data_IF_438158772354
#
_entry.id   IF_438158772354
#
_cell.length_a   1.000
_cell.length_b   1.000
_cell.length_c   1.000
_cell.angle_alpha   90.00
_cell.angle_beta   90.00
_cell.angle_gamma   90.00
#
_symmetry.space_group_name_H-M   'P 1'
#
loop_
_entity.id
_entity.type
_entity.pdbx_description
1 polymer ?
2 non-polymer ?
3 non-polymer ?
4 non-polymer ?
5 water ?
#
# COMPACT_ATOMS: atom_id res chain seq x y z
N UNK A 1 12.71 13.19 -19.89
CA UNK A 1 12.10 14.38 -19.32
C UNK A 1 11.26 14.15 -18.05
N UNK A 2 10.68 12.93 -17.88
CA UNK A 2 9.81 12.51 -16.76
C UNK A 2 10.00 13.23 -15.43
N UNK A 3 8.95 13.95 -14.98
CA UNK A 3 8.91 14.65 -13.69
C UNK A 3 7.68 14.19 -12.90
N UNK A 4 7.75 14.06 -11.56
CA UNK A 4 6.56 13.63 -10.81
C UNK A 4 5.51 14.72 -10.70
N UNK A 5 4.24 14.33 -10.55
CA UNK A 5 3.15 15.27 -10.32
C UNK A 5 3.28 15.76 -8.88
N UNK A 6 2.93 17.02 -8.63
CA UNK A 6 3.09 17.56 -7.27
C UNK A 6 1.76 17.91 -6.61
N UNK A 7 1.69 17.70 -5.29
CA UNK A 7 0.52 18.02 -4.50
C UNK A 7 0.94 18.74 -3.24
N UNK A 8 0.27 19.85 -2.93
CA UNK A 8 0.57 20.55 -1.70
C UNK A 8 -0.15 19.82 -0.57
N UNK A 9 0.62 19.31 0.40
CA UNK A 9 0.06 18.64 1.57
C UNK A 9 0.66 19.24 2.81
N UNK A 10 -0.20 19.61 3.76
CA UNK A 10 0.22 20.10 5.08
C UNK A 10 0.46 18.86 5.92
N UNK A 11 1.75 18.51 6.10
CA UNK A 11 2.22 17.36 6.86
C UNK A 11 1.76 17.46 8.33
N UNK A 12 1.31 16.36 8.99
CA UNK A 12 0.91 16.48 10.40
C UNK A 12 2.13 16.69 11.30
N UNK A 13 1.88 17.09 12.55
CA UNK A 13 2.90 17.28 13.58
C UNK A 13 2.72 16.23 14.69
N UNK A 14 3.83 15.83 15.32
CA UNK A 14 3.79 14.85 16.42
C UNK A 14 4.73 15.26 17.55
N UNK A 15 4.45 14.72 18.75
CA UNK A 15 5.27 14.90 19.95
C UNK A 15 6.04 13.60 20.22
N UNK A 16 5.75 12.55 19.42
CA UNK A 16 6.36 11.22 19.50
C UNK A 16 7.85 11.23 19.13
N UNK A 17 8.69 10.48 19.87
CA UNK A 17 10.12 10.39 19.49
C UNK A 17 10.40 9.25 18.52
N UNK A 18 9.72 8.09 18.70
CA UNK A 18 9.87 6.86 17.91
C UNK A 18 9.39 7.01 16.47
N UNK A 19 8.39 7.87 16.23
CA UNK A 19 7.86 8.09 14.89
C UNK A 19 8.81 8.98 14.11
N UNK A 20 9.66 8.35 13.30
CA UNK A 20 10.66 9.03 12.50
C UNK A 20 10.16 9.29 11.10
N UNK A 21 10.85 8.73 10.10
CA UNK A 21 10.44 8.88 8.72
C UNK A 21 9.33 7.87 8.38
N UNK A 22 8.15 8.37 8.03
CA UNK A 22 7.05 7.49 7.65
C UNK A 22 6.41 7.97 6.33
N UNK A 23 6.61 7.15 5.29
CA UNK A 23 6.10 7.36 3.93
C UNK A 23 4.72 6.76 3.83
N UNK A 24 3.80 7.49 3.20
CA UNK A 24 2.45 6.97 2.99
C UNK A 24 2.34 6.70 1.50
N UNK A 25 2.14 5.43 1.14
CA UNK A 25 2.00 5.02 -0.24
C UNK A 25 0.54 4.73 -0.50
N UNK A 26 -0.08 5.48 -1.43
CA UNK A 26 -1.48 5.32 -1.74
C UNK A 26 -1.73 4.88 -3.18
N UNK A 27 -2.36 3.72 -3.33
CA UNK A 27 -2.84 3.19 -4.59
C UNK A 27 -4.23 3.77 -4.85
N UNK A 28 -4.35 4.56 -5.90
CA UNK A 28 -5.53 5.36 -6.18
C UNK A 28 -6.44 4.73 -7.24
N UNK A 29 -7.77 4.89 -7.07
CA UNK A 29 -8.80 4.35 -7.97
C UNK A 29 -9.54 5.46 -8.74
N UNK A 49 -13.08 13.15 -6.39
CA UNK A 49 -13.79 11.88 -6.32
C UNK A 49 -12.92 10.70 -6.71
N UNK A 50 -12.21 10.13 -5.71
CA UNK A 50 -11.33 8.98 -5.91
C UNK A 50 -11.19 8.18 -4.61
N UNK A 51 -10.98 6.86 -4.73
CA UNK A 51 -10.85 5.97 -3.56
C UNK A 51 -9.45 5.39 -3.45
N UNK A 52 -9.00 5.14 -2.21
CA UNK A 52 -7.68 4.55 -1.96
C UNK A 52 -7.81 3.03 -1.87
N UNK A 53 -7.32 2.32 -2.88
CA UNK A 53 -7.37 0.86 -2.92
C UNK A 53 -6.26 0.27 -2.07
N UNK A 54 -5.09 0.92 -2.07
CA UNK A 54 -3.90 0.48 -1.33
C UNK A 54 -3.41 1.59 -0.42
N UNK A 55 -3.18 1.27 0.86
CA UNK A 55 -2.68 2.20 1.87
C UNK A 55 -1.61 1.48 2.64
N UNK A 56 -0.35 1.85 2.44
CA UNK A 56 0.78 1.24 3.12
C UNK A 56 1.71 2.31 3.70
N UNK A 57 2.25 2.04 4.88
CA UNK A 57 3.21 2.93 5.47
C UNK A 57 4.60 2.28 5.46
N UNK A 58 5.55 2.94 4.78
CA UNK A 58 6.91 2.42 4.63
C UNK A 58 7.79 3.07 5.67
N UNK A 59 8.35 2.26 6.57
CA UNK A 59 9.11 2.79 7.69
C UNK A 59 10.63 2.50 7.63
N UNK A 60 11.45 3.40 7.03
CA UNK A 60 12.91 3.20 7.07
C UNK A 60 13.48 3.54 8.46
N UNK A 61 14.36 2.66 8.99
CA UNK A 61 14.96 2.82 10.30
C UNK A 61 16.36 2.21 10.35
N UNK A 62 16.97 2.13 11.56
CA UNK A 62 18.30 1.54 11.76
C UNK A 62 18.27 0.02 11.94
N UNK A 63 17.07 -0.55 12.20
CA UNK A 63 16.87 -2.01 12.31
C UNK A 63 16.78 -2.60 10.90
N UNK A 64 16.08 -1.88 10.02
CA UNK A 64 15.85 -2.26 8.63
C UNK A 64 14.75 -1.45 7.98
N UNK A 65 13.79 -2.12 7.33
CA UNK A 65 12.64 -1.49 6.68
C UNK A 65 11.41 -2.36 6.94
N UNK A 66 10.34 -1.72 7.44
CA UNK A 66 9.06 -2.38 7.70
C UNK A 66 7.96 -1.71 6.90
N UNK A 67 7.11 -2.52 6.28
CA UNK A 67 5.98 -2.04 5.51
C UNK A 67 4.72 -2.58 6.19
N UNK A 68 3.84 -1.67 6.62
CA UNK A 68 2.59 -2.00 7.28
C UNK A 68 1.45 -1.73 6.31
N UNK A 69 0.80 -2.81 5.87
CA UNK A 69 -0.29 -2.72 4.91
C UNK A 69 -1.58 -2.47 5.69
N UNK A 70 -2.19 -1.29 5.48
CA UNK A 70 -3.41 -0.91 6.18
C UNK A 70 -4.64 -1.30 5.36
N UNK A 71 -5.50 -2.19 5.89
CA UNK A 71 -6.69 -2.60 5.11
C UNK A 71 -7.63 -1.44 4.79
N UNK A 72 -8.04 -1.32 3.51
CA UNK A 72 -8.87 -0.23 2.98
C UNK A 72 -10.26 -0.12 3.64
N UNK A 73 -10.83 -1.27 4.05
CA UNK A 73 -12.15 -1.35 4.67
C UNK A 73 -12.13 -0.97 6.15
N UNK A 74 -10.93 -0.81 6.73
CA UNK A 74 -10.76 -0.42 8.13
C UNK A 74 -11.35 0.96 8.42
N UNK A 75 -12.24 1.05 9.42
CA UNK A 75 -12.91 2.29 9.82
C UNK A 75 -12.13 2.90 10.99
N UNK A 76 -11.90 4.21 10.95
CA UNK A 76 -11.14 4.94 11.97
C UNK A 76 -11.78 6.32 12.27
N UNK A 77 -11.26 7.04 13.28
CA UNK A 77 -11.71 8.40 13.59
C UNK A 77 -11.04 9.37 12.61
N UNK A 78 -11.74 9.71 11.51
CA UNK A 78 -11.21 10.58 10.45
C UNK A 78 -10.99 12.01 10.94
N UNK A 79 -12.05 12.68 11.40
CA UNK A 79 -12.00 14.04 11.92
C UNK A 79 -12.68 14.04 13.27
N UNK A 80 -12.21 14.89 14.18
CA UNK A 80 -12.70 14.99 15.54
C UNK A 80 -14.17 14.64 15.69
N UNK A 81 -14.44 13.43 16.23
CA UNK A 81 -15.79 12.90 16.45
C UNK A 81 -16.54 12.61 15.14
N UNK A 82 -15.96 11.74 14.29
CA UNK A 82 -16.50 11.31 12.99
C UNK A 82 -15.75 10.07 12.48
N UNK A 83 -16.45 9.11 11.87
CA UNK A 83 -15.84 7.88 11.38
C UNK A 83 -15.95 7.67 9.87
N UNK A 84 -14.81 7.31 9.23
CA UNK A 84 -14.75 7.01 7.80
C UNK A 84 -13.91 5.76 7.59
N UNK A 85 -14.15 5.05 6.49
CA UNK A 85 -13.30 3.92 6.12
C UNK A 85 -12.07 4.49 5.41
N UNK A 86 -10.91 3.84 5.59
CA UNK A 86 -9.64 4.25 5.00
C UNK A 86 -9.76 4.56 3.49
N UNK A 87 -10.47 3.73 2.74
CA UNK A 87 -10.65 3.90 1.30
C UNK A 87 -11.44 5.18 0.96
N UNK A 88 -12.39 5.53 1.84
CA UNK A 88 -13.29 6.65 1.66
C UNK A 88 -12.62 7.99 2.01
N UNK A 89 -11.63 7.99 2.93
CA UNK A 89 -10.90 9.20 3.30
C UNK A 89 -10.20 9.90 2.11
N UNK A 90 -9.92 9.17 1.02
CA UNK A 90 -9.24 9.73 -0.14
C UNK A 90 -10.11 10.67 -1.00
N UNK A 91 -11.45 10.48 -0.96
CA UNK A 91 -12.46 11.21 -1.75
C UNK A 91 -12.27 12.75 -1.73
N UNK A 92 -12.20 13.46 -0.57
CA UNK A 92 -11.97 14.91 -0.63
C UNK A 92 -10.52 15.33 -0.89
N UNK A 93 -9.61 14.36 -1.00
CA UNK A 93 -8.20 14.64 -1.28
C UNK A 93 -7.22 13.93 -0.37
N UNK A 94 -5.95 13.76 -0.83
CA UNK A 94 -4.93 13.10 0.02
C UNK A 94 -4.76 13.75 1.38
N UNK A 95 -5.05 15.06 1.48
CA UNK A 95 -4.94 15.81 2.73
C UNK A 95 -5.84 15.20 3.80
N UNK A 96 -7.02 14.71 3.40
CA UNK A 96 -7.97 14.08 4.31
C UNK A 96 -7.48 12.72 4.80
N UNK A 97 -6.88 11.92 3.91
CA UNK A 97 -6.28 10.62 4.25
C UNK A 97 -5.09 10.82 5.22
N UNK A 98 -4.21 11.79 4.92
CA UNK A 98 -3.06 12.14 5.75
C UNK A 98 -3.55 12.56 7.16
N UNK A 99 -4.60 13.40 7.21
CA UNK A 99 -5.20 13.86 8.45
C UNK A 99 -5.91 12.75 9.22
N UNK A 100 -6.70 11.91 8.51
CA UNK A 100 -7.44 10.79 9.10
C UNK A 100 -6.50 9.78 9.80
N UNK A 101 -5.42 9.36 9.13
CA UNK A 101 -4.44 8.43 9.69
C UNK A 101 -3.81 8.93 11.00
N UNK A 102 -3.61 10.25 11.09
CA UNK A 102 -3.11 10.91 12.28
C UNK A 102 -4.14 10.89 13.43
N UNK A 103 -5.33 11.45 13.21
CA UNK A 103 -6.34 11.53 14.26
C UNK A 103 -6.94 10.15 14.63
N UNK A 104 -6.84 9.18 13.73
CA UNK A 104 -7.41 7.85 13.92
C UNK A 104 -6.45 6.76 14.33
N UNK A 105 -5.22 6.79 13.81
CA UNK A 105 -4.26 5.74 14.15
C UNK A 105 -3.00 6.27 14.79
N UNK A 106 -2.81 7.58 14.71
CA UNK A 106 -1.65 8.27 15.24
C UNK A 106 -0.42 8.15 14.36
N UNK A 107 -0.62 7.98 13.05
CA UNK A 107 0.52 7.87 12.16
C UNK A 107 0.84 9.25 11.53
N UNK A 108 1.94 9.90 11.97
CA UNK A 108 2.31 11.20 11.39
C UNK A 108 3.12 11.01 10.10
N UNK A 109 2.48 11.27 8.95
CA UNK A 109 3.08 11.13 7.64
C UNK A 109 4.17 12.19 7.40
N UNK A 110 5.38 11.71 7.05
CA UNK A 110 6.55 12.53 6.77
C UNK A 110 6.67 12.80 5.25
N UNK A 111 6.34 11.79 4.43
CA UNK A 111 6.40 11.89 2.96
C UNK A 111 5.17 11.22 2.33
N UNK A 112 4.82 11.61 1.09
CA UNK A 112 3.65 11.05 0.43
C UNK A 112 3.90 10.68 -1.03
N UNK A 113 3.56 9.42 -1.37
CA UNK A 113 3.63 8.88 -2.73
C UNK A 113 2.22 8.41 -3.13
N UNK A 114 1.76 8.86 -4.30
CA UNK A 114 0.44 8.53 -4.85
C UNK A 114 0.61 7.91 -6.23
N UNK A 115 -0.04 6.78 -6.47
CA UNK A 115 0.07 6.05 -7.73
C UNK A 115 -1.34 5.69 -8.19
N UNK A 116 -1.68 6.08 -9.42
CA UNK A 116 -2.97 5.73 -9.98
C UNK A 116 -2.92 4.36 -10.70
N UNK A 117 -4.05 3.90 -11.26
CA UNK A 117 -4.16 2.61 -11.95
C UNK A 117 -3.18 2.47 -13.14
N UNK A 118 -3.19 3.44 -14.06
CA UNK A 118 -2.31 3.45 -15.22
C UNK A 118 -0.83 3.57 -14.78
N UNK A 119 -0.56 4.38 -13.73
CA UNK A 119 0.77 4.57 -13.18
C UNK A 119 1.30 3.25 -12.61
N UNK A 120 0.46 2.54 -11.82
CA UNK A 120 0.80 1.23 -11.25
C UNK A 120 1.12 0.21 -12.34
N UNK A 121 0.26 0.09 -13.36
CA UNK A 121 0.47 -0.86 -14.47
C UNK A 121 1.74 -0.55 -15.29
N UNK A 122 2.06 0.75 -15.50
CA UNK A 122 3.27 1.21 -16.21
C UNK A 122 4.52 0.81 -15.41
N UNK A 123 4.51 1.09 -14.09
CA UNK A 123 5.60 0.79 -13.17
C UNK A 123 5.89 -0.72 -13.14
N UNK A 124 4.83 -1.54 -13.06
CA UNK A 124 4.98 -2.99 -13.00
C UNK A 124 5.50 -3.54 -14.32
N UNK A 125 5.05 -2.98 -15.45
CA UNK A 125 5.53 -3.42 -16.75
C UNK A 125 6.95 -2.94 -17.03
N UNK A 126 7.38 -1.85 -16.36
CA UNK A 126 8.76 -1.36 -16.42
C UNK A 126 9.70 -2.27 -15.62
N UNK A 127 9.15 -3.03 -14.66
CA UNK A 127 9.88 -4.00 -13.85
C UNK A 127 9.91 -5.35 -14.57
N UNK A 128 9.14 -5.44 -15.66
CA UNK A 128 8.99 -6.68 -16.40
C UNK A 128 8.01 -7.62 -15.73
N UNK A 129 7.06 -7.05 -14.99
CA UNK A 129 6.05 -7.83 -14.28
C UNK A 129 6.56 -8.36 -12.94
N UNK A 130 5.66 -8.97 -12.20
CA UNK A 130 5.97 -9.50 -10.88
C UNK A 130 5.60 -10.97 -10.82
N UNK A 131 6.37 -11.76 -10.08
CA UNK A 131 6.06 -13.18 -9.94
C UNK A 131 5.21 -13.38 -8.71
N UNK A 132 3.98 -13.85 -8.91
CA UNK A 132 3.03 -14.06 -7.84
C UNK A 132 2.49 -15.49 -7.92
N UNK A 133 2.47 -16.21 -6.78
CA UNK A 133 1.94 -17.57 -6.75
C UNK A 133 0.42 -17.49 -6.69
N UNK A 134 -0.25 -18.24 -7.59
CA UNK A 134 -1.71 -18.28 -7.64
C UNK A 134 -2.14 -19.62 -7.05
N UNK A 135 -2.91 -19.64 -5.95
CA UNK A 135 -3.23 -20.92 -5.30
C UNK A 135 -4.24 -21.77 -6.06
N UNK A 136 -5.06 -21.15 -6.91
CA UNK A 136 -6.16 -21.82 -7.62
C UNK A 136 -6.62 -20.92 -8.77
N UNK A 137 -7.29 -21.45 -9.82
CA UNK A 137 -7.82 -20.55 -10.85
C UNK A 137 -8.80 -19.53 -10.26
N UNK A 138 -8.61 -18.24 -10.59
CA UNK A 138 -9.42 -17.12 -10.11
C UNK A 138 -9.92 -16.35 -11.31
N UNK A 139 -11.09 -15.73 -11.16
CA UNK A 139 -11.61 -14.81 -12.17
C UNK A 139 -12.40 -13.68 -11.51
N UNK A 140 -12.60 -12.60 -12.25
CA UNK A 140 -13.35 -11.43 -11.81
C UNK A 140 -13.82 -10.70 -13.04
N UNK A 141 -15.15 -10.67 -13.26
CA UNK A 141 -15.75 -9.99 -14.41
C UNK A 141 -15.54 -8.47 -14.32
N UNK A 142 -15.61 -7.92 -13.09
CA UNK A 142 -15.45 -6.49 -12.81
C UNK A 142 -14.04 -5.98 -13.11
N UNK A 143 -12.99 -6.59 -12.52
CA UNK A 143 -11.61 -6.13 -12.73
C UNK A 143 -10.97 -6.71 -14.01
N UNK A 144 -11.56 -7.78 -14.55
CA UNK A 144 -11.07 -8.45 -15.75
C UNK A 144 -9.97 -9.46 -15.46
N UNK A 145 -9.97 -10.01 -14.23
CA UNK A 145 -8.97 -11.00 -13.80
C UNK A 145 -9.37 -12.40 -14.27
N UNK A 146 -8.43 -13.12 -14.89
CA UNK A 146 -8.67 -14.49 -15.30
C UNK A 146 -7.36 -15.28 -15.25
N UNK A 147 -7.16 -16.01 -14.14
CA UNK A 147 -5.97 -16.85 -13.97
C UNK A 147 -6.42 -18.29 -14.09
N UNK A 148 -6.11 -18.93 -15.23
CA UNK A 148 -6.61 -20.27 -15.55
C UNK A 148 -5.93 -21.41 -14.79
N UNK A 149 -4.74 -21.17 -14.20
CA UNK A 149 -4.02 -22.22 -13.48
C UNK A 149 -3.28 -21.74 -12.25
N UNK A 150 -3.04 -22.66 -11.31
CA UNK A 150 -2.28 -22.37 -10.10
C UNK A 150 -0.77 -22.39 -10.38
N UNK A 151 0.01 -21.71 -9.53
CA UNK A 151 1.47 -21.67 -9.61
C UNK A 151 2.09 -20.30 -9.79
N UNK A 152 3.40 -20.26 -10.15
CA UNK A 152 4.11 -19.01 -10.42
C UNK A 152 3.50 -18.43 -11.70
N UNK A 153 3.24 -17.14 -11.76
CA UNK A 153 2.49 -16.65 -12.91
C UNK A 153 3.09 -15.50 -13.71
N UNK A 154 4.01 -14.71 -13.13
CA UNK A 154 4.55 -13.53 -13.83
C UNK A 154 3.40 -12.66 -14.38
N UNK A 155 2.79 -11.88 -13.49
CA UNK A 155 1.66 -11.03 -13.78
C UNK A 155 2.10 -9.74 -14.44
N UNK A 156 1.37 -9.31 -15.46
CA UNK A 156 1.64 -8.04 -16.12
C UNK A 156 1.11 -6.95 -15.19
N UNK A 157 1.24 -5.69 -15.60
CA UNK A 157 0.68 -4.58 -14.84
C UNK A 157 -0.82 -4.70 -14.66
N UNK A 158 -1.55 -4.95 -15.76
CA UNK A 158 -3.02 -5.08 -15.76
C UNK A 158 -3.51 -6.26 -14.93
N UNK A 159 -2.77 -7.39 -14.94
CA UNK A 159 -3.09 -8.59 -14.17
C UNK A 159 -2.97 -8.28 -12.69
N UNK A 160 -1.83 -7.70 -12.28
CA UNK A 160 -1.54 -7.32 -10.90
C UNK A 160 -2.56 -6.32 -10.35
N UNK A 161 -2.97 -5.36 -11.20
CA UNK A 161 -3.98 -4.36 -10.86
C UNK A 161 -5.35 -5.02 -10.66
N UNK A 162 -5.69 -5.99 -11.53
CA UNK A 162 -6.93 -6.74 -11.43
C UNK A 162 -6.97 -7.60 -10.15
N UNK A 163 -5.80 -8.13 -9.73
CA UNK A 163 -5.64 -8.95 -8.53
C UNK A 163 -5.85 -8.11 -7.25
N UNK A 164 -5.20 -6.94 -7.16
CA UNK A 164 -5.35 -6.07 -5.99
C UNK A 164 -6.76 -5.44 -5.94
N UNK A 165 -7.36 -5.15 -7.11
CA UNK A 165 -8.68 -4.53 -7.19
C UNK A 165 -9.82 -5.54 -7.03
N UNK A 166 -9.53 -6.84 -7.17
CA UNK A 166 -10.52 -7.93 -7.14
C UNK A 166 -11.59 -7.76 -6.04
N UNK A 167 -12.72 -7.13 -6.40
CA UNK A 167 -13.83 -6.82 -5.49
C UNK A 167 -14.66 -8.07 -5.21
N UNK A 168 -15.06 -8.79 -6.27
CA UNK A 168 -15.83 -10.02 -6.14
C UNK A 168 -15.12 -11.16 -6.87
N UNK A 169 -14.16 -11.83 -6.21
CA UNK A 169 -13.44 -12.93 -6.88
C UNK A 169 -14.24 -14.22 -6.98
N UNK A 170 -14.48 -14.69 -8.20
CA UNK A 170 -15.16 -15.96 -8.45
C UNK A 170 -14.13 -17.07 -8.39
N UNK A 171 -14.51 -18.19 -7.79
CA UNK A 171 -13.61 -19.32 -7.65
C UNK A 171 -14.29 -20.64 -8.06
N UNK A 172 -13.51 -21.68 -8.36
CA UNK A 172 -14.07 -22.94 -8.83
C UNK A 172 -14.36 -23.90 -7.66
N UNK A 173 -15.64 -24.04 -7.33
CA UNK A 173 -16.09 -24.96 -6.27
C UNK A 173 -17.19 -25.85 -6.81
N UNK A 174 -17.06 -27.17 -6.62
CA UNK A 174 -18.00 -28.17 -7.11
C UNK A 174 -18.28 -27.97 -8.62
N UNK A 175 -17.21 -27.74 -9.39
CA UNK A 175 -17.28 -27.52 -10.83
C UNK A 175 -18.01 -26.27 -11.28
N UNK A 176 -18.11 -25.26 -10.40
CA UNK A 176 -18.87 -24.04 -10.68
C UNK A 176 -18.15 -22.79 -10.23
N UNK A 177 -18.31 -21.72 -10.98
CA UNK A 177 -17.76 -20.42 -10.61
C UNK A 177 -18.64 -19.82 -9.51
N UNK A 178 -18.05 -19.69 -8.32
CA UNK A 178 -18.76 -19.28 -7.13
C UNK A 178 -18.13 -18.05 -6.45
N UNK A 179 -18.98 -17.11 -6.06
CA UNK A 179 -18.58 -15.92 -5.31
C UNK A 179 -18.58 -16.25 -3.81
N UNK A 180 -17.79 -15.50 -3.05
CA UNK A 180 -17.69 -15.68 -1.61
C UNK A 180 -18.10 -14.40 -0.85
N UNK A 181 -18.13 -14.46 0.50
CA UNK A 181 -18.50 -13.34 1.36
C UNK A 181 -17.65 -12.08 1.11
N UNK A 182 -18.15 -10.91 1.53
CA UNK A 182 -17.44 -9.64 1.37
C UNK A 182 -16.12 -9.64 2.16
N UNK A 183 -16.11 -10.33 3.33
CA UNK A 183 -14.94 -10.49 4.19
C UNK A 183 -13.92 -11.39 3.52
N UNK A 184 -14.40 -12.46 2.84
CA UNK A 184 -13.55 -13.39 2.11
C UNK A 184 -12.76 -12.66 1.03
N UNK A 185 -13.45 -11.83 0.25
CA UNK A 185 -12.86 -11.02 -0.82
C UNK A 185 -11.90 -9.95 -0.32
N UNK A 186 -12.20 -9.35 0.85
CA UNK A 186 -11.32 -8.34 1.46
C UNK A 186 -10.06 -9.01 2.01
N UNK A 187 -10.18 -10.26 2.52
CA UNK A 187 -9.04 -11.04 3.02
C UNK A 187 -8.12 -11.46 1.87
N UNK A 188 -8.69 -11.91 0.73
CA UNK A 188 -7.92 -12.28 -0.46
C UNK A 188 -7.23 -11.04 -1.05
N UNK A 189 -7.84 -9.83 -0.88
CA UNK A 189 -7.31 -8.56 -1.35
C UNK A 189 -6.07 -8.14 -0.56
N UNK A 190 -6.15 -8.19 0.78
CA UNK A 190 -5.03 -7.85 1.66
C UNK A 190 -3.86 -8.81 1.45
N UNK A 191 -4.20 -10.09 1.20
CA UNK A 191 -3.25 -11.16 0.91
C UNK A 191 -2.61 -10.93 -0.47
N UNK A 192 -3.43 -10.61 -1.49
CA UNK A 192 -2.93 -10.34 -2.83
C UNK A 192 -2.06 -9.08 -2.85
N UNK A 193 -2.49 -8.00 -2.14
CA UNK A 193 -1.71 -6.75 -2.02
C UNK A 193 -0.38 -7.01 -1.32
N UNK A 194 -0.38 -7.89 -0.30
CA UNK A 194 0.81 -8.30 0.45
C UNK A 194 1.82 -9.00 -0.47
N UNK A 195 1.33 -9.99 -1.24
CA UNK A 195 2.12 -10.73 -2.22
C UNK A 195 2.68 -9.76 -3.27
N UNK A 196 1.81 -8.89 -3.81
CA UNK A 196 2.17 -7.89 -4.82
C UNK A 196 3.26 -6.98 -4.27
N UNK A 197 3.08 -6.45 -3.04
CA UNK A 197 4.06 -5.60 -2.37
C UNK A 197 5.40 -6.29 -2.22
N UNK A 198 5.39 -7.60 -1.89
CA UNK A 198 6.64 -8.34 -1.76
C UNK A 198 7.25 -8.56 -3.14
N UNK A 199 6.41 -8.95 -4.12
CA UNK A 199 6.84 -9.18 -5.50
C UNK A 199 7.41 -7.90 -6.11
N UNK A 200 6.83 -6.73 -5.74
CA UNK A 200 7.32 -5.44 -6.21
C UNK A 200 8.71 -5.19 -5.65
N UNK A 201 8.87 -5.36 -4.32
CA UNK A 201 10.14 -5.20 -3.63
C UNK A 201 11.22 -6.11 -4.21
N UNK A 202 10.86 -7.39 -4.47
CA UNK A 202 11.77 -8.38 -5.04
C UNK A 202 12.21 -7.98 -6.44
N UNK A 203 11.24 -7.60 -7.32
CA UNK A 203 11.51 -7.17 -8.68
C UNK A 203 12.36 -5.89 -8.73
N UNK A 204 12.15 -4.96 -7.76
CA UNK A 204 12.91 -3.70 -7.65
C UNK A 204 14.42 -3.98 -7.50
N UNK A 205 14.78 -4.87 -6.56
CA UNK A 205 16.16 -5.25 -6.31
C UNK A 205 16.78 -6.01 -7.47
N UNK A 206 15.98 -6.89 -8.11
CA UNK A 206 16.38 -7.69 -9.28
C UNK A 206 16.67 -6.79 -10.50
N UNK A 207 16.09 -5.57 -10.51
CA UNK A 207 16.31 -4.57 -11.55
C UNK A 207 17.39 -3.58 -11.10
N UNK A 208 17.69 -3.55 -9.79
CA UNK A 208 18.72 -2.70 -9.19
C UNK A 208 20.13 -3.27 -9.35
N UNK A 209 20.25 -4.52 -9.83
CA UNK A 209 21.54 -5.16 -10.08
C UNK A 209 22.19 -4.63 -11.35
N UNK A 210 21.44 -4.60 -12.47
CA UNK A 210 21.91 -4.08 -13.76
C UNK A 210 22.06 -2.55 -13.73
N UNK A 211 23.11 -1.99 -14.35
CA UNK A 211 23.28 -0.53 -14.35
C UNK A 211 22.41 0.19 -15.38
N UNK A 212 22.38 -0.33 -16.63
CA UNK A 212 21.59 0.22 -17.74
C UNK A 212 20.10 0.33 -17.41
N UNK A 213 19.58 -0.68 -16.69
CA UNK A 213 18.18 -0.78 -16.29
C UNK A 213 17.75 0.43 -15.45
N UNK A 214 18.38 0.63 -14.27
CA UNK A 214 18.11 1.70 -13.31
C UNK A 214 17.90 3.09 -13.94
N UNK A 215 18.78 3.53 -14.85
CA UNK A 215 18.68 4.85 -15.48
C UNK A 215 17.28 5.15 -16.04
N UNK A 216 16.76 4.28 -16.93
CA UNK A 216 15.43 4.42 -17.54
C UNK A 216 14.31 4.05 -16.54
N UNK A 217 14.57 3.05 -15.68
CA UNK A 217 13.62 2.62 -14.67
C UNK A 217 13.29 3.75 -13.68
N UNK A 218 14.33 4.33 -13.05
CA UNK A 218 14.24 5.45 -12.11
C UNK A 218 13.61 6.65 -12.80
N UNK A 219 13.92 6.85 -14.09
CA UNK A 219 13.32 7.91 -14.88
C UNK A 219 11.81 7.69 -15.05
N UNK A 220 11.38 6.47 -15.45
CA UNK A 220 9.97 6.14 -15.64
C UNK A 220 9.17 6.18 -14.34
N UNK A 221 9.74 5.66 -13.23
CA UNK A 221 9.10 5.72 -11.91
C UNK A 221 8.77 7.16 -11.50
N UNK A 222 9.71 8.10 -11.70
CA UNK A 222 9.52 9.51 -11.38
C UNK A 222 8.36 10.12 -12.16
N UNK A 223 8.19 9.70 -13.41
CA UNK A 223 7.13 10.22 -14.28
C UNK A 223 5.78 9.54 -14.09
N UNK A 224 5.72 8.47 -13.28
CA UNK A 224 4.48 7.73 -13.04
C UNK A 224 4.17 7.67 -11.55
N UNK A 225 4.32 8.82 -10.87
CA UNK A 225 4.18 8.99 -9.43
C UNK A 225 3.77 10.41 -9.11
N UNK A 226 3.00 10.57 -8.04
CA UNK A 226 2.63 11.86 -7.50
C UNK A 226 3.27 11.96 -6.11
N UNK A 227 3.97 13.08 -5.85
CA UNK A 227 4.68 13.36 -4.60
C UNK A 227 4.14 14.63 -3.98
N UNK A 228 4.19 14.74 -2.64
CA UNK A 228 3.84 15.99 -1.99
C UNK A 228 4.93 17.02 -2.33
N UNK A 229 4.62 18.30 -2.22
CA UNK A 229 5.54 19.38 -2.58
C UNK A 229 6.83 19.38 -1.76
N UNK A 230 6.76 18.95 -0.51
CA UNK A 230 7.90 18.95 0.42
C UNK A 230 8.84 17.77 0.35
N UNK A 231 8.46 16.73 -0.41
CA UNK A 231 9.31 15.54 -0.52
C UNK A 231 10.14 15.61 -1.80
N UNK A 232 11.44 15.35 -1.68
CA UNK A 232 12.35 15.42 -2.79
C UNK A 232 12.53 14.13 -3.56
N UNK A 233 12.79 14.26 -4.88
CA UNK A 233 13.09 13.13 -5.74
C UNK A 233 14.35 12.42 -5.19
N UNK A 234 15.20 13.19 -4.48
CA UNK A 234 16.38 12.69 -3.79
C UNK A 234 16.02 12.01 -2.47
N UNK A 235 14.96 12.46 -1.80
CA UNK A 235 14.47 11.81 -0.57
C UNK A 235 13.98 10.38 -0.93
N UNK A 236 13.40 10.22 -2.12
CA UNK A 236 12.95 8.95 -2.66
C UNK A 236 14.14 8.01 -2.92
N UNK A 237 15.29 8.56 -3.36
CA UNK A 237 16.54 7.82 -3.59
C UNK A 237 17.10 7.24 -2.30
N UNK A 238 17.02 8.00 -1.20
CA UNK A 238 17.44 7.58 0.14
C UNK A 238 16.59 6.42 0.67
N UNK A 239 15.28 6.42 0.36
CA UNK A 239 14.33 5.36 0.72
C UNK A 239 14.75 4.07 0.02
N UNK A 240 15.00 4.17 -1.29
CA UNK A 240 15.47 3.06 -2.12
C UNK A 240 16.82 2.52 -1.68
N UNK A 241 17.73 3.42 -1.25
CA UNK A 241 19.05 3.10 -0.73
C UNK A 241 18.94 2.35 0.62
N UNK A 242 18.04 2.81 1.50
CA UNK A 242 17.85 2.17 2.82
C UNK A 242 17.10 0.84 2.66
N UNK A 243 16.30 0.71 1.59
CA UNK A 243 15.57 -0.52 1.28
C UNK A 243 16.53 -1.58 0.73
N UNK A 244 17.47 -1.18 -0.17
CA UNK A 244 18.48 -2.09 -0.74
C UNK A 244 19.38 -2.68 0.36
N UNK A 245 19.84 -1.81 1.27
CA UNK A 245 20.64 -2.16 2.44
C UNK A 245 19.85 -3.14 3.35
N UNK A 246 18.51 -2.93 3.47
CA UNK A 246 17.65 -3.80 4.28
C UNK A 246 17.29 -5.13 3.58
N UNK A 247 17.32 -5.18 2.23
CA UNK A 247 17.09 -6.43 1.49
C UNK A 247 18.30 -7.38 1.73
N UNK A 248 19.53 -6.84 1.61
CA UNK A 248 20.79 -7.56 1.77
C UNK A 248 20.99 -8.03 3.20
N UNK A 249 20.56 -7.23 4.18
CA UNK A 249 20.70 -7.56 5.60
C UNK A 249 19.58 -8.47 6.11
N UNK A 250 18.60 -8.77 5.25
CA UNK A 250 17.44 -9.58 5.60
C UNK A 250 16.56 -8.89 6.61
N UNK A 251 16.55 -7.55 6.59
CA UNK A 251 15.78 -6.72 7.50
C UNK A 251 14.67 -5.96 6.76
N UNK A 252 13.99 -6.65 5.84
CA UNK A 252 12.87 -6.10 5.07
C UNK A 252 11.63 -6.92 5.38
N UNK A 253 10.59 -6.30 5.95
CA UNK A 253 9.42 -7.03 6.42
C UNK A 253 8.13 -6.38 6.02
N UNK A 254 7.12 -7.19 5.66
CA UNK A 254 5.79 -6.73 5.29
C UNK A 254 4.77 -7.36 6.21
N UNK A 255 4.00 -6.53 6.92
CA UNK A 255 3.00 -6.99 7.85
C UNK A 255 1.66 -6.31 7.60
N UNK A 256 0.59 -7.11 7.69
CA UNK A 256 -0.79 -6.67 7.62
C UNK A 256 -1.24 -6.31 9.02
N UNK A 257 -1.91 -5.15 9.13
CA UNK A 257 -2.46 -4.64 10.40
C UNK A 257 -3.37 -5.72 11.00
N UNK A 258 -3.06 -6.24 12.20
CA UNK A 258 -3.90 -7.32 12.75
C UNK A 258 -5.28 -6.89 13.28
N UNK A 259 -6.29 -6.89 12.41
CA UNK A 259 -7.66 -6.55 12.82
C UNK A 259 -8.40 -7.80 13.28
N UNK A 260 -9.45 -7.62 14.06
CA UNK A 260 -10.27 -8.72 14.57
C UNK A 260 -10.97 -9.50 13.47
N UNK A 261 -11.57 -10.68 13.78
CA UNK A 261 -12.25 -11.47 12.73
C UNK A 261 -13.23 -10.61 11.95
N UNK A 262 -12.94 -10.43 10.64
CA UNK A 262 -13.70 -9.57 9.73
C UNK A 262 -15.19 -9.91 9.63
N UNK A 263 -15.54 -11.21 9.71
CA UNK A 263 -16.94 -11.64 9.65
C UNK A 263 -17.58 -11.77 11.05
N UNK A 264 -16.95 -11.16 12.07
CA UNK A 264 -17.46 -11.20 13.43
C UNK A 264 -17.92 -9.82 13.95
N UNK A 265 -17.90 -8.81 13.07
CA UNK A 265 -18.38 -7.44 13.34
C UNK A 265 -18.82 -6.75 12.05
N UNK A 266 -19.86 -5.90 12.12
CA UNK A 266 -20.37 -5.15 10.97
C UNK A 266 -19.30 -4.17 10.51
N UNK A 267 -18.80 -3.34 11.43
CA UNK A 267 -17.74 -2.37 11.16
C UNK A 267 -16.37 -2.93 11.59
N UNK A 268 -15.37 -2.84 10.70
CA UNK A 268 -14.02 -3.34 11.00
C UNK A 268 -13.21 -2.21 11.64
N UNK A 269 -13.05 -2.31 12.96
CA UNK A 269 -12.39 -1.30 13.78
C UNK A 269 -11.01 -1.75 14.28
N UNK A 270 -10.10 -0.80 14.61
CA UNK A 270 -8.80 -1.22 15.18
C UNK A 270 -8.99 -1.80 16.58
N UNK A 271 -8.42 -2.99 16.81
CA UNK A 271 -8.48 -3.67 18.10
C UNK A 271 -7.19 -3.45 18.89
N UNK A 272 -7.06 -4.10 20.06
CA UNK A 272 -5.85 -4.00 20.90
C UNK A 272 -4.61 -4.45 20.11
N UNK A 273 -4.70 -5.59 19.37
CA UNK A 273 -3.59 -6.11 18.55
C UNK A 273 -3.04 -5.03 17.59
N UNK A 274 -3.94 -4.33 16.88
CA UNK A 274 -3.63 -3.26 15.94
C UNK A 274 -2.94 -2.07 16.63
N UNK A 275 -3.47 -1.65 17.80
CA UNK A 275 -2.94 -0.53 18.57
C UNK A 275 -1.54 -0.77 19.09
N UNK A 276 -1.23 -2.01 19.52
CA UNK A 276 0.09 -2.39 20.06
C UNK A 276 1.13 -2.43 18.95
N UNK A 277 0.81 -3.10 17.84
CA UNK A 277 1.64 -3.20 16.64
C UNK A 277 2.01 -1.79 16.17
N UNK A 278 1.05 -0.85 16.23
CA UNK A 278 1.26 0.53 15.85
C UNK A 278 2.01 1.29 16.92
N UNK A 279 1.84 0.91 18.20
CA UNK A 279 2.53 1.53 19.34
C UNK A 279 4.01 1.16 19.35
N UNK A 280 4.36 -0.01 18.79
CA UNK A 280 5.75 -0.47 18.69
C UNK A 280 6.56 0.54 17.85
N UNK A 281 5.98 1.01 16.73
CA UNK A 281 6.59 1.95 15.80
C UNK A 281 6.33 3.43 16.16
N UNK A 282 5.90 3.67 17.39
CA UNK A 282 5.67 5.01 17.94
C UNK A 282 4.44 5.77 17.48
N UNK A 283 3.42 5.05 16.97
CA UNK A 283 2.19 5.69 16.51
C UNK A 283 1.10 5.59 17.57
N UNK A 284 0.51 6.74 17.93
CA UNK A 284 -0.58 6.83 18.90
C UNK A 284 -1.43 8.07 18.60
N UNK A 285 -2.79 7.95 18.51
CA UNK A 285 -3.60 9.13 18.20
C UNK A 285 -3.38 10.32 19.14
N UNK A 286 -3.20 10.05 20.45
CA UNK A 286 -2.98 11.06 21.49
C UNK A 286 -1.78 11.96 21.23
N UNK A 287 -0.75 11.45 20.53
CA UNK A 287 0.48 12.19 20.27
C UNK A 287 0.60 12.74 18.83
N UNK A 288 -0.47 12.66 18.02
CA UNK A 288 -0.43 13.15 16.64
C UNK A 288 -1.43 14.29 16.41
N UNK A 289 -1.06 15.29 15.60
CA UNK A 289 -1.92 16.45 15.31
C UNK A 289 -1.81 16.96 13.86
N UNK A 290 -2.94 17.05 13.12
CA UNK A 290 -2.88 17.61 11.75
C UNK A 290 -2.89 19.15 11.74
N UNK A 291 -2.65 19.76 10.56
CA UNK A 291 -2.65 21.21 10.30
C UNK A 291 -1.81 22.05 11.29
#
# INVERSE_FOLDING_TARGET
AHRPARVDIAMPTTSSPTAGETWLILGTDSRATVPGDQNRYGTTQEVEGSRADVIALVRPSQEGVTIINLPRDLTINSKGMELDRLATTYVPGPQNTVNALCTGLGIPTTHLVTIDMAQFATIIDSLGGIEVDVPEPVRDAYTGLNLSSAGRHRLSGIDALALVRSRHPEILRDGRWVTMSQADGAQRRSQSTATVMQAVLSAIGQKASNPVSLHQLAHTVAGNITLDSGTGLSDLAALGRSASKARRAGATTIIDLPTGPRDESIIVSPNQESRDLLARYGYSPKTCRPAGA
#
